data_IF_892276376928
#
_entry.id   IF_892276376928
#
_cell.length_a   1.000
_cell.length_b   1.000
_cell.length_c   1.000
_cell.angle_alpha   90.00
_cell.angle_beta   90.00
_cell.angle_gamma   90.00
#
_symmetry.space_group_name_H-M   'P 1'
#
loop_
_entity.id
_entity.type
_entity.pdbx_description
1 polymer ?
#
# COMPACT_ATOMS: atom_id res chain seq x y z
N UNK A 1 2.84 -36.40 -1.13
CA UNK A 1 1.97 -35.40 -1.82
C UNK A 1 1.19 -34.69 -1.60
N UNK A 2 1.21 -33.36 -0.38
CA UNK A 2 0.40 -33.06 0.37
C UNK A 2 0.38 -31.72 -0.20
N UNK A 3 -1.05 -31.70 -0.92
CA UNK A 3 -1.58 -30.39 -1.75
C UNK A 3 -1.71 -29.74 -0.38
N UNK A 4 -1.13 -28.16 -0.44
CA UNK A 4 -1.63 -27.49 0.47
C UNK A 4 -2.91 -26.63 0.49
N UNK A 5 -3.54 -26.80 0.49
CA UNK A 5 -4.76 -26.00 0.41
C UNK A 5 -4.44 -25.53 2.30
N UNK A 6 -3.42 -24.59 2.31
CA UNK A 6 -3.16 -23.89 3.83
C UNK A 6 -4.21 -22.81 3.80
N UNK A 7 -5.22 -23.43 4.39
CA UNK A 7 -6.57 -22.20 5.15
C UNK A 7 -5.55 -21.29 6.18
N UNK A 8 -5.08 -20.32 5.42
CA UNK A 8 -4.12 -19.24 6.13
C UNK A 8 -5.08 -18.80 7.78
N UNK A 9 -4.20 -19.20 8.71
CA UNK A 9 -4.67 -18.92 10.17
C UNK A 9 -4.61 -17.12 10.33
N UNK A 10 -5.30 -16.79 11.64
CA UNK A 10 -5.47 -15.67 11.84
C UNK A 10 -4.24 -15.02 12.24
N UNK A 11 -3.14 -15.34 12.48
CA UNK A 11 -1.67 -15.31 13.55
C UNK A 11 -1.06 -14.95 11.92
N UNK A 12 -1.19 -15.65 11.52
CA UNK A 12 -0.65 -15.78 10.06
C UNK A 12 -0.64 -14.81 8.81
N UNK A 13 -1.89 -14.43 9.32
CA UNK A 13 -2.78 -13.15 8.31
C UNK A 13 -2.59 -11.98 8.90
N UNK A 14 -2.71 -11.71 10.26
CA UNK A 14 -1.87 -10.45 11.25
C UNK A 14 -0.59 -10.43 10.87
N UNK A 15 0.53 -11.17 11.23
CA UNK A 15 1.52 -10.96 10.62
C UNK A 15 2.10 -10.17 9.22
N UNK A 16 1.14 -10.78 8.47
CA UNK A 16 1.70 -10.30 6.77
C UNK A 16 0.54 -9.12 6.29
N UNK A 17 0.13 -8.43 7.32
CA UNK A 17 -1.26 -7.24 7.12
C UNK A 17 -0.89 -5.85 6.63
N UNK A 18 0.73 -5.67 6.85
CA UNK A 18 1.44 -4.93 6.18
C UNK A 18 1.88 -4.88 5.29
N UNK A 19 2.07 -5.55 4.55
CA UNK A 19 3.07 -6.60 3.53
C UNK A 19 1.71 -6.24 2.70
N UNK A 20 0.75 -7.02 2.78
CA UNK A 20 -0.62 -6.81 2.46
C UNK A 20 -0.92 -5.64 1.93
N UNK A 21 -1.23 -4.81 2.85
CA UNK A 21 -1.48 -3.24 2.71
C UNK A 21 -0.62 -2.52 1.85
N UNK A 22 0.91 -2.59 1.89
CA UNK A 22 1.58 -1.98 1.13
C UNK A 22 1.74 -2.12 -0.25
N UNK A 23 1.27 -3.71 -0.72
CA UNK A 23 0.95 -4.24 -2.06
C UNK A 23 2.75 -5.60 -1.95
N UNK A 24 3.10 -5.66 -1.22
CA UNK A 24 4.49 -6.89 -1.23
C UNK A 24 4.39 -7.94 -1.30
N UNK A 25 3.11 -8.29 -1.44
CA UNK A 25 2.92 -9.55 -0.91
C UNK A 25 3.44 -10.64 -2.42
N UNK A 26 3.22 -11.66 -2.40
CA UNK A 26 3.64 -12.90 -3.95
C UNK A 26 1.75 -13.06 -4.12
N UNK A 27 1.42 -12.89 -5.28
CA UNK A 27 -0.09 -12.81 -5.87
C UNK A 27 -0.70 -14.00 -5.11
N UNK A 28 -0.04 -15.06 -4.84
CA UNK A 28 -0.61 -16.55 -4.36
C UNK A 28 -0.94 -16.09 -2.22
N UNK A 29 -0.24 -15.07 -1.71
CA UNK A 29 -0.46 -15.00 -0.64
C UNK A 29 -0.69 -14.39 -0.24
N UNK A 30 -1.34 -12.88 -1.48
CA UNK A 30 -2.23 -11.72 -1.82
C UNK A 30 -3.68 -12.42 -1.31
N UNK A 31 -3.73 -13.82 -2.18
CA UNK A 31 -5.00 -14.16 -2.64
C UNK A 31 -5.36 -14.68 -1.19
N UNK A 32 -4.36 -15.61 -0.35
CA UNK A 32 -4.54 -16.13 0.91
C UNK A 32 -5.17 -15.42 1.93
N UNK A 33 -4.48 -14.28 2.21
CA UNK A 33 -4.95 -13.11 3.13
C UNK A 33 -5.81 -12.32 2.88
N UNK A 34 -6.18 -11.91 1.76
CA UNK A 34 -7.39 -11.66 1.08
C UNK A 34 -8.84 -12.77 1.56
N UNK A 35 -8.44 -13.69 0.90
CA UNK A 35 -9.99 -15.11 1.28
C UNK A 35 -10.26 -15.08 2.57
N UNK A 36 -9.23 -14.53 3.79
CA UNK A 36 -8.99 -15.03 5.44
C UNK A 36 -9.90 -13.67 5.74
N UNK A 37 -9.28 -12.66 4.79
CA UNK A 37 -10.16 -11.16 5.50
C UNK A 37 -11.65 -11.06 4.76
N UNK A 38 -11.78 -11.84 3.64
CA UNK A 38 -13.57 -11.77 3.80
C UNK A 38 -14.05 -12.83 4.23
N UNK A 39 -13.45 -13.81 5.38
CA UNK A 39 -14.12 -15.14 6.59
C UNK A 39 -13.76 -14.56 7.49
N UNK A 40 -12.95 -13.95 8.16
CA UNK A 40 -12.89 -13.70 9.30
C UNK A 40 -12.93 -11.92 9.72
N UNK A 41 -14.11 -11.74 10.19
CA UNK A 41 -14.78 -10.39 10.75
C UNK A 41 -13.62 -9.96 11.76
N UNK A 42 -12.70 -10.45 12.94
CA UNK A 42 -11.83 -10.16 13.33
C UNK A 42 -10.81 -9.66 12.93
N UNK A 43 -9.90 -10.43 11.97
CA UNK A 43 -9.00 -9.95 11.04
C UNK A 43 -9.47 -8.55 10.15
N UNK A 44 -10.88 -9.13 9.58
CA UNK A 44 -11.34 -7.64 8.83
C UNK A 44 -11.26 -6.72 9.40
N UNK A 45 -11.63 -6.12 10.71
CA UNK A 45 -11.76 -5.00 11.86
C UNK A 45 -10.46 -4.47 12.18
N UNK A 46 -9.32 -5.66 12.02
CA UNK A 46 -7.80 -4.76 12.40
C UNK A 46 -7.20 -4.33 10.87
N UNK A 47 -7.54 -4.89 9.86
CA UNK A 47 -7.32 -4.37 8.81
C UNK A 47 -8.17 -3.00 8.20
N UNK A 48 -9.19 -2.65 8.69
CA UNK A 48 -10.38 -1.59 8.15
C UNK A 48 -9.71 -0.45 9.21
N UNK A 49 -8.88 -0.96 10.60
CA UNK A 49 -8.46 0.14 11.20
C UNK A 49 -7.32 0.56 10.90
N UNK A 50 -6.23 -0.33 10.65
CA UNK A 50 -4.76 0.19 10.10
C UNK A 50 -4.96 0.82 8.42
N UNK A 51 -5.96 0.37 7.99
CA UNK A 51 -5.97 1.23 6.42
C UNK A 51 -6.74 2.68 6.35
N UNK A 52 -7.94 3.08 7.59
CA UNK A 52 -8.01 3.80 8.42
C UNK A 52 -7.42 5.17 8.20
N UNK A 53 -6.16 4.13 9.34
CA UNK A 53 -4.92 5.09 9.78
C UNK A 53 -3.81 5.33 8.83
N UNK A 54 -3.86 4.29 7.56
CA UNK A 54 -3.03 5.09 6.43
C UNK A 54 -3.87 6.13 6.11
N UNK A 55 -5.08 6.14 5.74
CA UNK A 55 -5.84 7.34 5.24
C UNK A 55 -5.68 8.40 6.21
N UNK A 56 -5.63 8.41 7.68
CA UNK A 56 -5.38 9.60 8.30
C UNK A 56 -4.55 10.51 8.57
N UNK A 57 -3.26 9.54 7.74
CA UNK A 57 -1.77 10.00 8.04
C UNK A 57 -1.31 10.61 6.36
N UNK A 58 -2.31 10.41 5.35
CA UNK A 58 -1.66 10.94 4.77
C UNK A 58 -3.07 11.90 4.37
N UNK A 59 -4.20 12.30 4.88
CA UNK A 59 -4.50 13.63 5.09
C UNK A 59 -3.73 14.60 5.60
N UNK A 60 -3.08 13.98 6.67
CA UNK A 60 -2.10 15.09 7.67
C UNK A 60 -0.96 15.48 6.43
N UNK A 61 -0.51 14.64 5.91
CA UNK A 61 0.63 14.67 4.84
C UNK A 61 0.35 15.57 3.90
N UNK A 62 -1.19 15.72 3.62
CA UNK A 62 -1.28 16.99 1.99
C UNK A 62 -1.25 18.06 2.90
N UNK A 63 -1.40 18.51 4.13
CA UNK A 63 -1.71 20.37 4.42
C UNK A 63 -0.05 20.29 4.43
N UNK A 64 0.75 19.63 4.44
CA UNK A 64 2.14 20.04 4.50
C UNK A 64 3.02 19.75 3.15
N UNK A 65 2.10 20.37 1.79
CA UNK A 65 2.44 20.03 0.30
C UNK A 65 3.41 21.09 -0.03
N UNK A 66 4.70 20.76 -0.51
CA UNK A 66 5.68 21.48 -0.60
C UNK A 66 5.05 22.86 -1.51
N UNK A 67 5.78 24.09 -1.28
CA UNK A 67 5.52 24.69 -2.02
C UNK A 67 5.42 24.82 -3.62
N UNK A 68 4.77 25.64 -4.50
CA UNK A 68 4.35 24.99 -5.84
C UNK A 68 5.52 25.49 -6.46
N UNK A 69 6.28 26.42 -5.60
CA UNK A 69 8.12 27.37 -6.05
C UNK A 69 9.09 26.09 -5.86
N UNK A 70 8.49 25.91 -5.00
CA UNK A 70 9.86 24.42 -4.55
C UNK A 70 9.78 23.43 -5.76
N UNK A 71 8.46 23.08 -6.01
CA UNK A 71 8.36 21.87 -6.54
C UNK A 71 8.68 22.06 -8.32
N UNK A 72 8.22 23.53 -8.41
CA UNK A 72 8.70 24.15 -9.91
C UNK A 72 10.54 24.39 -10.01
N UNK A 73 11.53 24.33 -8.72
CA UNK A 73 12.46 25.02 -8.85
C UNK A 73 13.26 23.38 -9.32
N UNK A 74 12.73 22.39 -8.77
CA UNK A 74 12.96 20.96 -8.45
C UNK A 74 12.77 20.28 -10.03
N UNK A 75 11.95 20.80 -10.52
CA UNK A 75 11.50 20.28 -11.83
C UNK A 75 12.53 20.72 -13.11
N UNK A 76 12.81 22.34 -12.90
CA UNK A 76 13.42 22.98 -13.78
C UNK A 76 15.31 22.49 -14.00
N UNK A 77 15.58 22.21 -12.25
CA UNK A 77 16.78 22.15 -12.31
C UNK A 77 17.27 20.45 -12.37
N UNK A 78 16.35 19.49 -12.88
CA UNK A 78 16.52 18.49 -12.89
C UNK A 78 15.66 18.46 -14.88
N UNK A 79 15.61 19.03 -15.17
CA UNK A 79 15.77 19.52 -16.41
C UNK A 79 16.77 19.87 -17.67
N UNK A 80 17.41 20.56 -16.60
CA UNK A 80 18.43 21.32 -17.06
C UNK A 80 19.44 20.03 -16.85
N UNK A 81 19.75 18.96 -16.08
CA UNK A 81 20.26 17.93 -15.95
C UNK A 81 19.73 16.53 -17.13
N UNK A 82 18.46 16.87 -17.77
CA UNK A 82 18.21 15.74 -18.59
C UNK A 82 16.86 15.57 -18.49
N UNK A 83 16.90 15.01 -17.67
CA UNK A 83 14.75 14.67 -17.32
C UNK A 83 14.24 15.38 -17.62
N UNK A 84 13.29 14.17 -18.26
CA UNK A 84 12.24 14.58 -19.14
C UNK A 84 10.86 13.76 -18.65
N UNK A 85 10.26 14.64 -18.15
CA UNK A 85 9.53 14.12 -16.77
C UNK A 85 8.31 13.06 -18.64
N UNK A 86 8.01 11.73 -17.64
CA UNK A 86 7.16 11.06 -18.48
C UNK A 86 5.18 10.83 -18.47
N UNK A 87 4.97 12.07 -17.53
CA UNK A 87 3.47 12.26 -17.41
C UNK A 87 2.85 12.50 -18.74
N UNK A 88 2.16 11.02 -18.98
CA UNK A 88 1.11 11.37 -20.46
C UNK A 88 0.99 9.77 -20.89
N UNK A 89 1.33 8.40 -19.92
CA UNK A 89 0.33 7.58 -20.41
C UNK A 89 -0.33 6.48 -19.56
N UNK A 90 -1.46 7.50 -19.92
CA UNK A 90 -2.79 6.58 -19.34
C UNK A 90 -3.93 7.49 -19.92
#
# INVERSE_FOLDING_TARGET
>A
MNEVNEVLDCHAAMRRLWEYLDGELSEQTLEAVHAHLSTCAGCYRHYDFEREFLAALEAVQAQDCAPSTLHSRVLDTLRMEGFVPRYGER
#
